data_IF_050416901101
#
_entry.id   IF_050416901101
#
_cell.length_a   1.000
_cell.length_b   1.000
_cell.length_c   1.000
_cell.angle_alpha   90.00
_cell.angle_beta   90.00
_cell.angle_gamma   90.00
#
_symmetry.space_group_name_H-M   'P 1'
#
loop_
_entity.id
_entity.type
_entity.pdbx_description
1 polymer ?
#
# COMPACT_ATOMS: atom_id res chain seq x y z
N UNK A 1 27.80 9.97 -6.07
CA UNK A 1 26.86 9.95 -5.23
C UNK A 1 26.41 10.86 -4.65
N UNK A 2 26.29 12.18 -4.26
CA UNK A 2 26.23 12.56 -3.24
C UNK A 2 26.03 11.81 -1.92
N UNK A 3 26.37 11.87 -0.58
CA UNK A 3 25.86 11.08 0.34
C UNK A 3 24.32 11.13 0.77
N UNK A 4 23.65 10.21 1.15
CA UNK A 4 22.47 10.78 1.56
C UNK A 4 22.38 11.62 2.96
N UNK A 5 22.07 12.50 3.10
CA UNK A 5 21.67 12.98 4.04
C UNK A 5 20.80 13.00 5.11
N UNK A 6 21.09 12.32 6.16
CA UNK A 6 19.68 11.92 7.22
C UNK A 6 19.94 12.43 8.64
N UNK A 7 18.66 13.17 9.69
CA UNK A 7 19.06 13.88 10.93
C UNK A 7 18.70 13.12 11.59
N UNK A 8 19.20 12.55 12.67
CA UNK A 8 18.77 12.05 13.81
C UNK A 8 18.14 12.68 14.84
N UNK A 9 16.83 12.76 14.94
CA UNK A 9 15.94 13.14 15.35
C UNK A 9 15.55 12.52 17.14
N UNK A 10 16.37 11.47 17.33
CA UNK A 10 16.26 10.77 18.74
C UNK A 10 16.24 9.27 18.87
N UNK A 11 16.52 8.84 19.75
CA UNK A 11 17.52 7.49 19.90
C UNK A 11 16.60 6.69 21.21
N UNK A 12 15.70 5.43 21.62
CA UNK A 12 15.06 5.03 22.30
C UNK A 12 16.15 3.52 22.66
N UNK A 13 16.22 3.33 23.92
CA UNK A 13 16.50 1.91 24.07
C UNK A 13 15.52 1.04 24.07
N UNK A 14 15.54 -0.22 23.79
CA UNK A 14 14.42 -1.10 23.73
C UNK A 14 13.22 -0.46 22.90
N UNK A 15 12.85 -1.89 22.20
CA UNK A 15 11.51 -1.33 21.04
C UNK A 15 11.25 -2.58 20.57
N UNK A 16 10.54 -3.18 21.18
CA UNK A 16 9.25 -3.92 20.48
C UNK A 16 8.44 -3.56 19.27
N UNK A 17 8.93 -4.39 18.19
CA UNK A 17 7.95 -4.49 16.74
C UNK A 17 7.25 -5.67 16.83
N UNK A 18 5.76 -5.19 16.14
CA UNK A 18 4.96 -6.14 16.04
C UNK A 18 4.85 -6.38 14.69
N UNK A 19 4.77 -8.05 14.33
CA UNK A 19 4.90 -8.21 13.10
C UNK A 19 3.22 -9.04 13.43
N UNK A 20 2.54 -9.23 12.11
CA UNK A 20 1.48 -10.08 11.56
C UNK A 20 1.53 -11.15 12.66
N UNK A 21 2.34 -11.89 13.29
CA UNK A 21 2.61 -13.37 13.22
C UNK A 21 2.92 -13.58 14.88
N UNK A 22 3.28 -12.20 15.29
CA UNK A 22 4.34 -11.92 16.61
C UNK A 22 4.80 -10.88 17.00
N UNK A 23 5.48 -10.80 18.09
CA UNK A 23 5.79 -9.16 18.61
C UNK A 23 7.85 -9.97 18.40
N UNK A 24 8.77 -8.71 17.78
CA UNK A 24 10.33 -8.69 18.02
C UNK A 24 10.85 -7.87 18.76
N UNK A 25 11.33 -8.38 19.71
CA UNK A 25 12.22 -7.11 20.64
C UNK A 25 13.72 -6.82 19.73
N UNK A 26 14.17 -5.45 20.01
CA UNK A 26 14.88 -4.53 19.33
C UNK A 26 15.36 -4.06 20.69
N UNK A 27 16.83 -3.94 20.83
CA UNK A 27 17.64 -3.33 21.93
C UNK A 27 17.80 -2.15 21.67
N UNK A 28 17.57 -1.45 20.58
CA UNK A 28 17.50 0.05 20.25
C UNK A 28 16.88 0.61 19.32
N UNK A 29 15.76 1.63 19.10
CA UNK A 29 15.49 2.46 17.69
C UNK A 29 15.53 3.57 17.62
N UNK A 30 16.63 3.58 16.68
CA UNK A 30 17.19 5.16 16.35
C UNK A 30 15.81 5.84 15.35
N UNK A 31 15.53 7.46 15.37
CA UNK A 31 14.59 7.75 14.65
C UNK A 31 15.06 9.05 14.11
N UNK A 32 15.24 9.04 12.43
CA UNK A 32 15.38 9.65 11.32
C UNK A 32 14.36 10.14 10.64
N UNK A 33 15.03 12.01 10.16
CA UNK A 33 14.40 12.43 9.12
C UNK A 33 15.38 12.42 8.02
N UNK A 34 14.60 12.30 6.75
CA UNK A 34 15.20 12.38 5.24
C UNK A 34 14.98 13.93 4.09
N UNK A 35 15.47 14.26 4.20
CA UNK A 35 15.09 15.29 3.65
C UNK A 35 14.04 14.69 2.23
N UNK A 36 13.58 16.01 1.66
CA UNK A 36 12.27 15.69 0.46
C UNK A 36 13.47 15.49 -1.06
N UNK A 37 12.92 14.25 -1.28
CA UNK A 37 13.83 13.93 -2.49
C UNK A 37 12.39 13.96 -4.67
N UNK A 38 11.99 14.53 -4.19
CA UNK A 38 10.78 15.49 -5.11
C UNK A 38 9.26 14.35 -5.30
N UNK A 39 9.52 13.25 -4.39
CA UNK A 39 8.55 12.44 -4.37
C UNK A 39 7.62 11.85 -3.02
N UNK A 40 8.64 12.59 -1.85
CA UNK A 40 7.54 12.77 -0.69
C UNK A 40 8.28 13.56 0.22
N UNK A 41 7.09 14.03 0.83
CA UNK A 41 7.47 15.19 1.96
C UNK A 41 8.43 14.32 3.32
N UNK A 42 9.11 15.18 3.85
CA UNK A 42 10.04 14.78 4.95
C UNK A 42 9.31 14.33 5.63
N UNK A 43 9.94 12.74 5.40
CA UNK A 43 9.71 11.31 5.97
C UNK A 43 10.53 10.77 7.10
N UNK A 44 9.67 10.20 7.92
CA UNK A 44 10.33 10.43 9.28
C UNK A 44 10.62 8.81 8.99
N UNK A 45 11.39 7.97 9.34
CA UNK A 45 12.13 6.78 9.52
C UNK A 45 13.11 6.45 10.76
N UNK A 46 12.51 4.74 10.76
CA UNK A 46 12.91 3.97 11.63
C UNK A 46 13.77 2.88 11.56
N UNK A 47 14.97 3.43 12.33
CA UNK A 47 16.27 1.91 12.31
C UNK A 47 16.21 1.34 13.15
N UNK A 48 15.45 0.04 13.97
CA UNK A 48 15.57 -1.09 15.22
C UNK A 48 16.54 -1.65 14.98
N UNK A 49 17.47 -1.69 16.32
CA UNK A 49 18.65 -2.63 16.10
C UNK A 49 18.50 -4.00 16.74
N UNK A 50 18.69 -5.26 17.01
CA UNK A 50 18.59 -6.31 17.54
C UNK A 50 19.42 -7.90 17.17
N UNK A 51 18.54 -8.65 17.66
CA UNK A 51 19.38 -10.15 17.21
C UNK A 51 18.09 -10.89 16.84
N UNK A 52 18.54 -11.98 15.86
CA UNK A 52 17.57 -12.97 15.62
C UNK A 52 17.94 -14.41 14.51
N UNK A 53 17.74 -15.51 15.08
CA UNK A 53 17.80 -16.61 14.62
C UNK A 53 17.64 -16.53 13.14
N UNK A 54 18.76 -16.42 12.26
CA UNK A 54 18.47 -16.41 10.77
C UNK A 54 19.43 -17.27 10.23
N UNK A 55 18.99 -18.58 9.28
CA UNK A 55 20.52 -19.11 8.75
C UNK A 55 21.04 -19.87 9.40
N UNK A 56 20.39 -20.68 10.37
CA UNK A 56 20.79 -21.65 11.28
C UNK A 56 21.90 -20.95 12.49
N UNK A 57 21.70 -19.49 12.45
CA UNK A 57 22.62 -19.06 13.90
C UNK A 57 22.15 -17.80 14.48
N UNK A 58 22.27 -17.32 15.74
CA UNK A 58 21.77 -16.27 15.92
C UNK A 58 22.51 -15.03 15.24
N UNK A 59 21.93 -14.09 14.61
CA UNK A 59 22.63 -12.78 13.62
C UNK A 59 21.98 -11.58 14.26
N UNK A 60 22.66 -10.52 13.78
CA UNK A 60 22.41 -9.26 13.73
C UNK A 60 21.61 -9.04 12.90
N UNK A 61 20.67 -8.19 13.76
CA UNK A 61 18.87 -7.69 12.96
C UNK A 61 18.88 -6.63 12.90
N UNK A 62 18.84 -5.86 11.24
CA UNK A 62 18.70 -4.07 12.02
C UNK A 62 17.22 -4.24 10.58
N UNK A 63 16.50 -3.56 11.14
CA UNK A 63 15.01 -2.97 10.59
C UNK A 63 14.95 -1.87 10.50
N UNK A 64 14.49 -1.34 8.82
CA UNK A 64 14.50 0.02 8.51
C UNK A 64 13.08 -0.04 7.99
N UNK A 65 11.99 1.26 9.00
CA UNK A 65 10.39 1.04 8.78
C UNK A 65 10.21 2.56 8.82
N UNK A 66 8.93 2.99 7.96
CA UNK A 66 8.20 3.80 8.44
C UNK A 66 7.28 3.75 9.49
N UNK A 67 6.46 2.53 9.55
CA UNK A 67 5.50 2.51 10.46
C UNK A 67 5.84 0.86 10.56
N UNK A 68 4.72 0.55 11.95
CA UNK A 68 4.49 -1.32 11.74
C UNK A 68 4.06 -2.20 10.90
N UNK A 69 3.33 -1.27 9.79
CA UNK A 69 2.99 -1.70 8.87
C UNK A 69 3.19 -2.05 7.31
N UNK A 70 4.69 -1.23 7.95
CA UNK A 70 5.53 -0.48 6.65
C UNK A 70 6.93 -0.94 6.74
N UNK A 71 7.11 -1.75 6.41
CA UNK A 71 8.94 -2.80 6.59
C UNK A 71 9.83 -1.77 5.08
N UNK A 72 10.97 -1.49 5.23
CA UNK A 72 11.60 -0.89 4.02
C UNK A 72 12.62 -2.01 3.75
N UNK A 73 12.98 -2.22 4.64
CA UNK A 73 14.52 -3.33 4.50
C UNK A 73 14.17 -4.10 5.97
N UNK A 74 14.86 -5.39 5.69
CA UNK A 74 15.50 -6.10 6.84
C UNK A 74 17.14 -6.53 6.48
N UNK A 75 17.89 -6.06 6.98
CA UNK A 75 19.10 -6.44 7.49
C UNK A 75 19.40 -7.60 7.97
N UNK A 76 20.84 -8.71 7.73
CA UNK A 76 21.18 -9.53 8.91
C UNK A 76 22.64 -9.79 8.95
N UNK A 77 23.32 -9.55 9.73
CA UNK A 77 24.44 -9.59 9.98
C UNK A 77 25.35 -10.76 9.23
N UNK A 78 26.44 -10.35 8.69
CA UNK A 78 27.37 -10.77 7.82
C UNK A 78 27.97 -12.31 8.66
N UNK A 79 28.54 -13.67 8.58
CA UNK A 79 28.94 -14.40 9.02
C UNK A 79 29.83 -14.31 10.04
N UNK A 80 31.18 -12.72 9.72
CA UNK A 80 32.10 -12.69 9.96
C UNK A 80 31.50 -10.78 10.94
N UNK A 81 30.19 -11.22 11.56
CA UNK A 81 29.80 -9.83 11.79
C UNK A 81 30.65 -9.21 13.13
N UNK A 82 30.67 -9.66 13.78
CA UNK A 82 31.55 -9.54 15.29
C UNK A 82 32.68 -8.67 14.92
N UNK A 83 33.55 -9.14 13.62
CA UNK A 83 35.05 -8.66 13.50
C UNK A 83 34.78 -7.38 12.66
N UNK A 84 33.69 -7.41 11.36
CA UNK A 84 33.55 -6.62 10.25
C UNK A 84 32.43 -5.60 10.80
N UNK A 85 31.23 -5.63 11.50
CA UNK A 85 30.15 -5.14 11.86
C UNK A 85 29.47 -4.97 10.50
N UNK A 86 29.33 -5.43 9.52
CA UNK A 86 28.69 -5.68 8.27
C UNK A 86 27.44 -6.50 8.62
N UNK A 87 25.97 -5.83 7.70
CA UNK A 87 25.31 -6.32 7.83
C UNK A 87 24.52 -6.13 6.62
N UNK A 88 23.86 -7.24 6.24
CA UNK A 88 23.47 -7.65 4.11
C UNK A 88 22.11 -7.49 4.29
N UNK A 89 21.68 -6.83 2.74
CA UNK A 89 20.11 -7.33 3.02
C UNK A 89 19.83 -7.73 1.40
N UNK A 90 19.29 -8.61 1.21
CA UNK A 90 18.97 -9.30 -0.38
C UNK A 90 17.92 -8.79 -0.97
N UNK A 91 18.13 -8.28 -1.86
CA UNK A 91 17.70 -7.02 -2.85
C UNK A 91 17.09 -7.31 -4.07
N UNK A 92 15.87 -7.01 -4.60
CA UNK A 92 14.80 -7.41 -5.19
C UNK A 92 14.27 -6.82 -6.57
N UNK A 93 13.97 -7.56 -7.38
CA UNK A 93 14.21 -7.11 -8.94
C UNK A 93 13.01 -6.18 -8.82
N UNK A 94 12.78 -5.47 -9.95
CA UNK A 94 11.92 -4.09 -10.47
C UNK A 94 10.36 -4.95 -10.15
N UNK A 95 9.43 -3.91 -9.57
CA UNK A 95 7.89 -4.78 -9.61
C UNK A 95 7.92 -5.66 -8.82
N UNK A 96 8.72 -6.31 -7.81
CA UNK A 96 8.76 -8.04 -8.30
C UNK A 96 8.82 -7.77 -6.29
N UNK A 97 8.25 -8.73 -5.54
CA UNK A 97 9.26 -9.36 -4.00
C UNK A 97 10.34 -10.58 -4.26
N UNK A 98 10.35 -10.80 -5.52
CA UNK A 98 11.51 -11.81 -5.93
C UNK A 98 12.84 -10.90 -5.58
N UNK A 99 13.60 -12.31 -5.10
CA UNK A 99 14.82 -11.55 -4.57
C UNK A 99 15.83 -11.54 -6.23
N UNK A 100 16.79 -10.62 -6.50
CA UNK A 100 17.66 -10.68 -7.48
C UNK A 100 18.70 -11.65 -7.86
N UNK A 101 18.43 -12.89 -9.08
CA UNK A 101 19.42 -13.49 -9.24
C UNK A 101 20.71 -12.94 -9.48
N UNK A 102 21.77 -14.12 -9.45
CA UNK A 102 23.13 -13.75 -9.53
C UNK A 102 23.34 -13.35 -11.22
N UNK A 103 22.71 -14.00 -11.86
CA UNK A 103 22.48 -13.92 -13.49
C UNK A 103 21.50 -12.33 -14.12
N UNK A 104 20.92 -11.95 -13.06
CA UNK A 104 20.11 -10.71 -13.28
C UNK A 104 21.19 -10.01 -13.36
N UNK A 105 20.68 -8.58 -14.43
CA UNK A 105 21.11 -7.05 -14.29
C UNK A 105 20.85 -6.31 -13.22
N UNK A 106 21.98 -5.75 -12.35
CA UNK A 106 21.99 -5.23 -11.53
C UNK A 106 21.35 -3.78 -11.57
N UNK A 107 19.99 -3.38 -11.45
CA UNK A 107 19.55 -1.84 -11.10
C UNK A 107 19.78 -0.67 -10.85
N UNK A 108 20.08 0.37 -12.03
CA UNK A 108 20.58 1.55 -11.43
C UNK A 108 20.83 1.88 -10.02
N UNK A 109 19.34 1.14 -8.82
CA UNK A 109 19.36 2.08 -7.72
C UNK A 109 20.52 1.24 -7.02
N UNK A 110 20.61 -0.09 -7.38
CA UNK A 110 21.38 -0.45 -6.46
C UNK A 110 23.22 -0.19 -7.08
N UNK A 111 23.31 0.28 -7.89
CA UNK A 111 24.83 0.49 -8.32
C UNK A 111 26.22 1.06 -7.48
N UNK A 112 25.09 1.57 -6.81
CA UNK A 112 25.72 2.97 -5.71
C UNK A 112 26.52 1.95 -4.62
N UNK A 113 25.79 0.98 -4.78
CA UNK A 113 26.05 0.12 -3.28
C UNK A 113 26.96 -1.06 -3.60
N UNK A 114 27.55 -1.66 -2.38
CA UNK A 114 28.41 -3.02 -2.89
C UNK A 114 27.59 -3.99 -3.18
N UNK A 115 27.10 -4.65 -3.99
CA UNK A 115 26.30 -5.55 -4.59
C UNK A 115 27.33 -6.90 -4.60
N UNK A 116 26.90 -7.61 -4.23
CA UNK A 116 27.67 -8.87 -3.96
C UNK A 116 26.97 -10.13 -3.93
N UNK A 117 27.53 -11.42 -4.35
CA UNK A 117 27.05 -12.29 -3.97
C UNK A 117 26.50 -13.26 -2.88
N UNK A 118 25.55 -13.58 -2.19
CA UNK A 118 24.98 -13.52 -0.91
C UNK A 118 25.75 -14.57 0.05
N UNK A 119 26.32 -15.53 -0.90
CA UNK A 119 26.78 -16.76 -0.45
C UNK A 119 28.39 -16.46 0.42
N UNK A 120 28.68 -15.18 -0.38
CA UNK A 120 30.12 -15.08 -0.03
C UNK A 120 30.08 -14.09 1.39
N UNK A 121 29.22 -14.19 1.75
CA UNK A 121 29.14 -13.30 3.05
C UNK A 121 28.17 -13.77 4.28
N UNK A 122 27.25 -14.82 3.46
CA UNK A 122 26.20 -15.46 4.09
C UNK A 122 25.92 -16.57 4.54
N UNK A 123 26.07 -17.99 5.11
CA UNK A 123 26.40 -19.26 5.11
C UNK A 123 25.34 -19.71 6.19
N UNK A 124 24.82 -21.12 5.69
CA UNK A 124 23.88 -21.43 6.53
C UNK A 124 22.82 -22.07 5.84
N UNK A 125 21.67 -23.15 6.31
CA UNK A 125 20.37 -23.71 5.78
C UNK A 125 19.57 -22.22 5.43
N UNK A 126 19.36 -22.78 4.26
CA UNK A 126 18.18 -21.81 3.50
C UNK A 126 18.44 -20.24 3.34
N UNK A 127 19.60 -20.11 3.31
CA UNK A 127 20.60 -18.83 3.34
C UNK A 127 20.10 -18.42 1.49
N UNK A 128 19.42 -17.80 1.37
CA UNK A 128 18.79 -17.24 -0.12
C UNK A 128 19.98 -16.97 -1.25
N UNK A 129 19.96 -18.02 -2.26
CA UNK A 129 21.12 -17.35 -3.28
C UNK A 129 20.22 -16.45 -4.27
N UNK A 130 21.48 -14.96 -3.91
CA UNK A 130 20.64 -14.00 -4.73
C UNK A 130 22.15 -12.89 -4.56
N UNK A 131 21.21 -11.61 -4.98
CA UNK A 131 22.83 -10.29 -4.99
C UNK A 131 21.97 -9.72 -3.82
N UNK A 132 22.79 -9.80 -2.80
CA UNK A 132 22.62 -8.45 -1.56
C UNK A 132 23.66 -7.21 -1.46
N UNK A 133 23.34 -6.42 -0.81
CA UNK A 133 24.05 -5.35 -0.89
C UNK A 133 24.79 -5.16 0.93
N UNK A 134 25.69 -5.09 0.86
CA UNK A 134 26.53 -5.22 2.23
C UNK A 134 27.32 -4.04 2.71
N UNK A 135 26.55 -3.80 3.75
CA UNK A 135 27.13 -2.23 4.29
C UNK A 135 27.46 -2.29 5.86
N UNK A 136 28.19 -0.99 6.46
CA UNK A 136 29.14 -1.13 7.47
C UNK A 136 27.28 -0.80 8.47
N UNK A 137 27.45 -1.54 9.30
CA UNK A 137 26.24 -0.91 10.67
C UNK A 137 26.31 0.18 10.99
N UNK A 138 27.53 0.91 11.20
CA UNK A 138 27.69 2.09 11.59
C UNK A 138 26.78 3.31 10.34
N UNK A 139 26.96 2.94 9.36
CA UNK A 139 26.51 3.98 8.20
C UNK A 139 25.06 3.52 8.08
N UNK A 140 24.15 4.56 8.95
CA UNK A 140 23.11 4.80 8.78
C UNK A 140 22.67 5.55 7.50
N UNK A 141 23.06 6.62 6.65
CA UNK A 141 22.79 7.23 5.85
C UNK A 141 22.57 5.79 4.45
N UNK A 142 23.74 5.33 4.30
CA UNK A 142 23.55 4.35 3.42
C UNK A 142 22.18 2.80 3.96
N UNK A 143 22.41 2.61 5.26
CA UNK A 143 21.24 1.78 5.55
C UNK A 143 20.01 2.19 5.05
N UNK A 144 19.35 3.51 5.11
CA UNK A 144 17.95 4.39 4.77
C UNK A 144 18.42 4.15 3.41
N UNK A 145 19.34 4.45 2.75
CA UNK A 145 19.54 4.77 0.99
C UNK A 145 19.27 3.27 0.47
N UNK A 146 19.64 2.43 1.20
CA UNK A 146 19.41 1.03 0.26
C UNK A 146 17.93 0.85 0.49
N UNK A 147 17.31 0.76 1.84
CA UNK A 147 16.57 0.67 2.14
C UNK A 147 14.89 1.38 1.32
N UNK A 148 15.21 2.44 1.17
CA UNK A 148 15.10 3.71 0.07
C UNK A 148 14.93 2.64 -1.21
N UNK A 149 15.91 2.83 -1.65
CA UNK A 149 16.14 1.76 -3.08
C UNK A 149 15.83 0.62 -3.28
N UNK A 150 15.39 -0.37 -2.22
CA UNK A 150 15.12 -1.34 -2.20
C UNK A 150 12.97 -1.22 -2.70
N UNK A 151 12.71 0.09 -1.70
CA UNK A 151 11.33 0.03 -1.95
C UNK A 151 10.71 1.21 -2.79
N UNK A 152 11.95 1.17 -3.45
CA UNK A 152 11.71 2.28 -5.06
C UNK A 152 11.46 1.18 -5.66
N UNK A 153 12.14 0.16 -6.05
CA UNK A 153 11.96 -1.28 -6.80
C UNK A 153 10.86 -1.54 -7.07
N UNK A 154 9.36 -2.05 -5.96
CA UNK A 154 8.52 -2.15 -5.28
C UNK A 154 7.73 -0.65 -5.83
N UNK A 155 7.92 0.45 -5.55
CA UNK A 155 7.15 1.65 -5.81
C UNK A 155 7.62 2.30 -7.35
N UNK A 156 7.55 2.31 -8.28
CA UNK A 156 8.20 2.22 -9.60
C UNK A 156 7.76 3.54 -9.59
N UNK A 157 8.88 4.87 -9.67
CA UNK A 157 9.13 6.08 -10.17
C UNK A 157 10.35 6.27 -11.70
N UNK A 158 10.05 6.30 -12.82
CA UNK A 158 10.61 7.52 -13.51
C UNK A 158 12.23 8.64 -13.55
N UNK A 159 12.60 7.63 -14.69
CA UNK A 159 13.71 8.66 -15.20
C UNK A 159 13.77 8.28 -16.78
N UNK A 160 13.60 9.30 -17.34
CA UNK A 160 14.01 9.62 -18.92
C UNK A 160 15.23 9.18 -19.66
N UNK A 161 15.10 8.46 -20.51
CA UNK A 161 16.18 8.63 -21.46
C UNK A 161 15.64 8.27 -22.74
N UNK A 162 15.65 9.37 -23.85
CA UNK A 162 15.36 9.58 -25.23
C UNK A 162 15.39 8.06 -25.90
N UNK A 163 14.60 7.53 -26.83
CA UNK A 163 14.51 6.25 -27.37
C UNK A 163 15.62 6.56 -28.53
N UNK A 164 17.10 6.03 -28.24
CA UNK A 164 17.81 5.37 -29.27
C UNK A 164 17.54 4.84 -29.78
N UNK A 165 16.83 4.77 -31.28
CA UNK A 165 16.13 4.31 -32.52
C UNK A 165 17.63 3.26 -32.65
N UNK A 166 17.06 2.52 -33.13
CA UNK A 166 18.36 0.97 -33.69
C UNK A 166 17.16 0.52 -34.81
N UNK A 167 17.43 1.03 -36.08
CA UNK A 167 16.98 -0.09 -37.38
C UNK A 167 17.61 -1.10 -37.49
N UNK A 168 16.33 -1.86 -37.42
CA UNK A 168 16.59 -3.45 -37.81
C UNK A 168 15.37 -3.36 -39.06
N UNK A 169 15.07 -3.27 -40.14
CA UNK A 169 14.44 -4.00 -41.28
C UNK A 169 13.97 -4.97 -40.73
N UNK A 170 12.53 -5.76 -40.21
CA UNK A 170 12.14 -6.52 -41.14
C UNK A 170 10.60 -6.39 -40.91
N UNK A 171 10.15 -6.44 -42.22
CA UNK A 171 8.58 -6.19 -42.56
C UNK A 171 7.97 -7.17 -41.57
N UNK A 172 7.17 -6.53 -40.97
CA UNK A 172 5.15 -8.04 -40.61
C UNK A 172 4.48 -6.52 -40.42
N UNK A 173 3.76 -6.27 -41.86
CA UNK A 173 2.45 -5.32 -41.87
C UNK A 173 1.56 -5.38 -40.71
N UNK A 174 2.06 -4.38 -39.66
CA UNK A 174 0.51 -4.02 -38.75
C UNK A 174 -0.21 -2.77 -39.70
N UNK A 175 -1.28 -3.11 -39.22
CA UNK A 175 -2.73 -2.26 -39.57
C UNK A 175 -2.22 -0.78 -39.31
N UNK A 176 -2.92 0.18 -40.19
CA UNK A 176 -2.45 2.01 -40.25
C UNK A 176 -2.65 2.30 -38.57
N UNK A 177 -2.23 2.52 -38.11
CA UNK A 177 -2.05 3.60 -37.07
C UNK A 177 -3.40 4.85 -37.58
N UNK A 178 -4.03 4.66 -36.28
CA UNK A 178 -5.35 5.76 -36.09
C UNK A 178 -5.07 6.24 -34.22
N UNK A 179 -4.28 7.31 -34.75
CA UNK A 179 -3.85 8.06 -33.25
C UNK A 179 -5.31 8.34 -32.72
N UNK A 180 -6.30 7.60 -32.59
CA UNK A 180 -7.43 7.84 -31.55
C UNK A 180 -6.96 7.81 -30.17
N UNK A 181 -7.38 8.47 -29.54
CA UNK A 181 -6.93 8.62 -28.08
C UNK A 181 -6.86 7.73 -27.54
N UNK A 182 -5.95 6.32 -27.48
CA UNK A 182 -6.33 4.73 -27.05
C UNK A 182 -6.24 5.15 -25.45
N UNK A 183 -6.21 6.10 -24.39
CA UNK A 183 -6.48 6.26 -23.25
C UNK A 183 -7.60 6.91 -22.93
N UNK A 184 -9.20 7.82 -23.81
CA UNK A 184 -9.93 8.03 -23.58
C UNK A 184 -10.70 6.85 -24.39
N UNK A 185 -10.12 6.06 -24.99
CA UNK A 185 -11.35 4.72 -25.28
C UNK A 185 -11.15 3.21 -23.51
N UNK A 186 -10.42 3.78 -23.40
CA UNK A 186 -9.79 2.63 -22.11
C UNK A 186 -11.06 3.39 -20.91
N UNK A 187 -10.45 4.54 -20.44
CA UNK A 187 -11.14 5.50 -19.56
C UNK A 187 -13.13 5.02 -20.09
N UNK A 188 -13.55 4.89 -21.18
CA UNK A 188 -14.90 5.08 -21.64
C UNK A 188 -15.34 3.92 -21.48
N UNK A 189 -14.45 2.74 -21.82
CA UNK A 189 -15.14 1.62 -21.51
C UNK A 189 -14.80 1.00 -19.67
N UNK A 190 -14.08 1.48 -19.14
CA UNK A 190 -14.29 2.02 -17.72
C UNK A 190 -15.81 2.20 -17.30
N UNK A 191 -15.83 3.59 -17.49
CA UNK A 191 -17.09 4.43 -17.44
C UNK A 191 -18.39 3.66 -18.08
N UNK A 192 -17.78 3.07 -18.98
CA UNK A 192 -19.60 1.96 -19.88
C UNK A 192 -19.31 0.85 -18.93
N UNK A 193 -18.42 0.12 -18.10
CA UNK A 193 -18.46 -1.02 -17.55
C UNK A 193 -19.30 -0.55 -16.25
N UNK A 194 -18.86 0.74 -15.68
CA UNK A 194 -19.46 1.09 -14.25
C UNK A 194 -20.61 1.36 -14.36
N UNK A 195 -21.15 2.27 -15.44
CA UNK A 195 -22.55 2.68 -15.71
C UNK A 195 -23.74 1.60 -15.77
N UNK A 196 -23.41 0.13 -16.42
CA UNK A 196 -23.97 -0.56 -16.24
C UNK A 196 -24.33 -1.46 -14.94
N UNK A 197 -23.68 -1.26 -13.98
CA UNK A 197 -23.94 -1.54 -12.75
C UNK A 197 -24.77 -0.60 -12.15
N UNK A 198 -25.35 -1.32 -10.74
CA UNK A 198 -26.16 -1.08 -9.90
C UNK A 198 -24.95 -0.38 -8.93
N UNK A 199 -25.53 0.81 -8.29
CA UNK A 199 -24.97 1.35 -7.11
C UNK A 199 -25.66 0.30 -5.74
N UNK A 200 -24.68 0.19 -5.02
CA UNK A 200 -25.36 -0.38 -3.84
C UNK A 200 -25.06 -2.07 -4.32
N UNK A 201 -24.66 -2.42 -4.41
CA UNK A 201 -23.91 -3.79 -4.20
C UNK A 201 -23.47 -4.51 -2.54
N UNK A 202 -23.60 -4.99 -2.36
CA UNK A 202 -23.33 -5.97 -1.36
C UNK A 202 -21.70 -5.59 -0.70
N UNK A 203 -21.69 -4.83 0.20
CA UNK A 203 -20.25 -4.79 1.24
C UNK A 203 -20.03 -5.99 1.89
N UNK A 204 -21.08 -7.25 2.05
CA UNK A 204 -20.29 -7.93 2.66
C UNK A 204 -21.19 -9.42 2.59
N UNK A 205 -21.16 -10.51 2.56
CA UNK A 205 -21.58 -12.04 2.39
C UNK A 205 -22.96 -11.99 3.40
N UNK A 206 -22.77 -11.42 4.16
CA UNK A 206 -23.92 -11.79 4.93
C UNK A 206 -24.52 -10.23 5.11
N UNK A 207 -26.54 -10.56 4.26
CA UNK A 207 -27.30 -9.89 4.37
C UNK A 207 -27.56 -8.85 5.77
N UNK A 208 -27.13 -9.34 7.02
CA UNK A 208 -27.29 -8.92 8.40
C UNK A 208 -26.47 -7.80 8.39
N UNK A 209 -25.48 -8.01 8.42
CA UNK A 209 -23.99 -7.15 8.22
C UNK A 209 -24.06 -6.10 7.36
N UNK A 210 -24.32 -6.24 6.14
CA UNK A 210 -24.98 -5.22 5.02
C UNK A 210 -25.54 -3.91 5.27
N UNK A 211 -26.89 -4.68 6.10
CA UNK A 211 -27.75 -3.94 6.44
C UNK A 211 -26.97 -2.96 7.40
N UNK A 212 -26.76 -3.81 8.20
CA UNK A 212 -26.07 -3.07 9.53
C UNK A 212 -24.81 -1.73 9.27
N UNK A 213 -24.29 -2.23 8.28
CA UNK A 213 -23.57 -0.95 7.58
C UNK A 213 -24.06 0.37 7.13
N UNK A 214 -24.90 -0.38 6.09
CA UNK A 214 -25.58 0.89 5.59
C UNK A 214 -26.25 1.50 6.38
N UNK A 215 -26.97 1.01 7.82
CA UNK A 215 -27.91 1.92 8.85
C UNK A 215 -26.65 2.73 9.81
N UNK A 216 -25.57 1.83 9.54
CA UNK A 216 -25.09 1.98 10.61
C UNK A 216 -23.21 3.14 10.22
N UNK A 217 -23.40 4.53 9.68
CA UNK A 217 -22.20 5.50 9.53
C UNK A 217 -21.13 5.00 9.97
N UNK A 218 -21.20 5.17 11.67
CA UNK A 218 -19.85 4.23 12.24
C UNK A 218 -19.15 3.07 11.80
N UNK A 219 -19.80 2.36 11.75
CA UNK A 219 -19.82 0.91 11.39
C UNK A 219 -19.16 0.49 9.77
N UNK A 220 -19.92 1.71 9.14
CA UNK A 220 -19.62 1.96 7.65
C UNK A 220 -18.11 2.34 7.28
N UNK A 221 -17.47 3.00 8.62
CA UNK A 221 -16.45 3.77 8.35
C UNK A 221 -15.13 3.26 8.89
N UNK A 222 -15.59 2.39 10.05
CA UNK A 222 -15.28 1.31 10.58
C UNK A 222 -14.55 0.19 9.44
N UNK A 223 -15.38 -0.43 8.97
CA UNK A 223 -14.86 -1.65 8.23
C UNK A 223 -14.08 -0.42 6.62
N UNK A 224 -14.43 0.25 6.33
CA UNK A 224 -13.84 1.15 4.87
C UNK A 224 -12.00 1.40 5.46
N UNK A 225 -12.05 1.86 7.24
CA UNK A 225 -11.10 2.40 7.42
C UNK A 225 -9.94 1.23 7.67
N UNK A 226 -10.19 -0.49 7.85
CA UNK A 226 -9.31 -1.53 8.34
C UNK A 226 -9.88 -2.25 6.74
N UNK A 227 -9.78 -1.52 5.92
CA UNK A 227 -9.85 -2.27 4.50
C UNK A 227 -8.52 -2.74 3.55
N UNK A 228 -7.46 -3.17 4.07
CA UNK A 228 -6.45 -3.43 4.11
C UNK A 228 -6.00 -5.28 3.70
N UNK A 229 -5.45 -5.85 2.78
CA UNK A 229 -4.64 -6.71 3.14
C UNK A 229 -5.57 -8.27 3.09
N UNK A 230 -6.79 -8.09 3.29
CA UNK A 230 -7.60 -9.09 3.27
C UNK A 230 -8.85 -9.19 1.63
N UNK A 231 -9.44 -10.44 1.34
CA UNK A 231 -10.76 -10.00 0.70
C UNK A 231 -11.79 -8.73 1.74
N UNK A 232 -12.04 -8.04 0.59
CA UNK A 232 -13.15 -6.83 1.18
C UNK A 232 -14.17 -7.49 1.79
N UNK A 233 -15.04 -8.62 1.44
CA UNK A 233 -16.37 -8.79 1.68
C UNK A 233 -16.03 -9.69 2.82
N UNK A 234 -14.80 -9.71 3.59
CA UNK A 234 -14.76 -10.76 5.17
C UNK A 234 -14.40 -9.19 6.10
N UNK A 235 -13.48 -8.35 5.72
CA UNK A 235 -13.04 -7.58 6.63
C UNK A 235 -14.36 -6.64 7.25
N UNK A 236 -15.15 -6.24 5.70
CA UNK A 236 -16.21 -5.68 6.01
C UNK A 236 -16.94 -5.90 6.80
N UNK A 237 -17.28 -7.49 7.16
CA UNK A 237 -18.35 -8.16 8.17
C UNK A 237 -17.77 -7.72 9.64
N UNK A 238 -15.84 -7.77 9.77
CA UNK A 238 -15.76 -6.87 11.27
C UNK A 238 -16.45 -6.49 11.71
N UNK A 239 -16.93 -5.04 11.33
CA UNK A 239 -18.06 -4.59 12.49
C UNK A 239 -19.01 -4.84 13.33
N UNK A 240 -19.74 -5.66 12.17
CA UNK A 240 -21.39 -6.85 12.66
C UNK A 240 -20.81 -7.81 13.45
N UNK A 241 -19.54 -8.60 13.77
CA UNK A 241 -19.42 -9.47 14.55
C UNK A 241 -18.70 -9.28 15.79
N UNK A 242 -17.90 -7.89 15.94
CA UNK A 242 -18.01 -7.26 16.57
C UNK A 242 -18.38 -6.36 17.69
N UNK A 243 -19.60 -6.22 16.76
CA UNK A 243 -20.53 -5.52 17.83
C UNK A 243 -21.40 -6.59 18.30
N UNK A 244 -21.46 -8.26 17.91
CA UNK A 244 -21.79 -9.33 18.42
C UNK A 244 -21.36 -9.99 19.52
N UNK A 245 -20.20 -9.97 19.36
CA UNK A 245 -19.02 -10.19 20.67
C UNK A 245 -18.91 -9.34 21.76
N UNK A 246 -19.07 -7.76 21.80
CA UNK A 246 -18.52 -6.59 22.70
C UNK A 246 -20.60 -6.37 22.99
N UNK A 247 -21.46 -6.08 22.41
CA UNK A 247 -22.95 -6.46 22.99
C UNK A 247 -23.14 -5.05 22.31
N UNK A 248 -22.06 -4.27 21.84
CA UNK A 248 -22.33 -2.62 21.38
C UNK A 248 -21.10 -1.98 20.40
N UNK A 249 -21.25 -0.94 19.52
CA UNK A 249 -20.60 -0.52 18.73
C UNK A 249 -20.29 0.51 18.76
N UNK A 250 -20.72 1.15 20.12
CA UNK A 250 -20.99 2.58 20.59
C UNK A 250 -19.32 3.48 20.50
N UNK A 251 -18.94 4.59 20.08
CA UNK A 251 -18.08 5.20 19.79
C UNK A 251 -16.87 5.28 21.37
N UNK A 252 -17.72 6.35 22.43
CA UNK A 252 -17.32 6.29 23.41
C UNK A 252 -17.15 5.18 24.41
N UNK A 253 -17.85 4.40 24.48
CA UNK A 253 -17.64 2.70 25.25
C UNK A 253 -15.89 2.27 24.05
N UNK A 254 -15.87 2.28 22.66
CA UNK A 254 -14.24 1.74 22.53
C UNK A 254 -13.25 2.72 22.38
N UNK A 255 -13.89 4.21 22.98
CA UNK A 255 -12.74 4.81 22.57
C UNK A 255 -12.03 4.67 24.21
N UNK A 256 -12.35 4.22 25.56
CA UNK A 256 -12.51 3.91 26.38
C UNK A 256 -11.08 2.32 26.45
N UNK A 257 -11.32 1.86 25.59
CA UNK A 257 -10.61 0.31 25.37
C UNK A 257 -9.17 0.55 24.95
N UNK A 258 -8.48 -0.46 25.82
CA UNK A 258 -7.44 -0.58 24.93
C UNK A 258 -6.62 -1.02 24.24
N UNK A 259 -5.72 -0.89 23.34
CA UNK A 259 -5.77 -1.73 21.92
C UNK A 259 -5.15 -3.38 22.75
N UNK A 260 -4.71 -3.50 23.51
CA UNK A 260 -4.46 -4.85 24.04
C UNK A 260 -5.91 -5.80 23.84
N UNK A 261 -6.61 -5.21 24.70
CA UNK A 261 -8.53 -4.70 25.11
C UNK A 261 -9.18 -5.75 23.62
N UNK A 262 -8.94 -4.59 22.44
CA UNK A 262 -9.87 -4.76 21.01
C UNK A 262 -8.90 -5.73 20.49
N UNK A 263 -8.00 -5.83 20.54
CA UNK A 263 -7.20 -6.82 19.97
C UNK A 263 -7.56 -8.04 20.06
N UNK A 264 -7.48 -8.46 21.22
CA UNK A 264 -7.96 -9.78 22.12
C UNK A 264 -9.53 -10.36 21.48
N UNK A 265 -10.38 -9.14 21.58
CA UNK A 265 -11.97 -9.07 20.92
C UNK A 265 -11.72 -9.53 19.39
N UNK A 266 -10.89 -9.18 18.96
CA UNK A 266 -10.82 -9.02 17.39
C UNK A 266 -10.14 -10.71 16.75
N UNK A 267 -9.03 -11.16 17.71
CA UNK A 267 -8.84 -12.33 17.51
C UNK A 267 -9.58 -13.83 17.65
N UNK A 268 -10.28 -12.94 18.64
CA UNK A 268 -11.78 -14.17 19.22
C UNK A 268 -12.74 -14.06 17.81
N UNK A 269 -12.91 -13.07 17.10
CA UNK A 269 -14.01 -13.27 16.47
C UNK A 269 -13.69 -14.64 15.20
N UNK A 270 -14.70 -14.96 14.76
CA UNK A 270 -14.66 -15.90 13.99
C UNK A 270 -14.13 -15.68 12.51
N UNK A 271 -14.82 -14.46 11.87
CA UNK A 271 -13.82 -13.64 10.70
C UNK A 271 -13.21 -12.57 11.47
N UNK A 272 -11.61 -12.38 11.44
CA UNK A 272 -10.86 -11.78 11.99
C UNK A 272 -10.15 -10.98 10.96
N UNK A 273 -9.70 -9.40 11.18
CA UNK A 273 -8.88 -9.11 10.38
C UNK A 273 -7.55 -9.63 10.25
N UNK A 274 -6.64 -9.24 9.28
CA UNK A 274 -5.21 -9.96 8.54
C UNK A 274 -4.50 -9.13 9.91
N UNK A 275 -4.28 -8.24 10.26
CA UNK A 275 -3.64 -7.25 11.06
C UNK A 275 -4.61 -6.88 12.32
N UNK A 276 -5.07 -7.60 13.27
CA UNK A 276 -5.88 -7.60 14.40
C UNK A 276 -5.60 -6.01 15.06
N UNK A 277 -4.04 -5.75 15.76
CA UNK A 277 -3.43 -4.99 16.46
C UNK A 277 -3.48 -3.68 15.60
N UNK A 278 -3.10 -3.61 14.58
CA UNK A 278 -3.51 -2.57 14.02
C UNK A 278 -4.41 -2.00 13.47
N UNK A 279 -6.03 -3.01 13.02
CA UNK A 279 -6.96 -2.51 13.15
C UNK A 279 -7.58 -1.98 14.59
N UNK A 280 -7.23 -2.57 15.70
CA UNK A 280 -7.68 -2.48 17.32
C UNK A 280 -7.26 -0.63 16.93
N UNK A 281 -5.69 -0.37 16.42
CA UNK A 281 -5.71 0.89 16.55
C UNK A 281 -6.30 1.93 15.95
N UNK A 282 -6.54 1.44 14.76
CA UNK A 282 -7.14 2.13 14.04
C UNK A 282 -9.06 2.28 13.81
N UNK A 283 -9.35 1.76 14.53
CA UNK A 283 -10.69 1.28 15.31
C UNK A 283 -10.33 2.33 16.76
N UNK A 284 -9.85 2.33 17.67
CA UNK A 284 -9.74 3.38 18.76
C UNK A 284 -9.78 4.62 18.55
N UNK A 285 -8.50 4.78 16.85
CA UNK A 285 -8.39 6.26 16.88
C UNK A 285 -9.69 6.69 16.08
N UNK A 286 -10.53 5.90 15.35
CA UNK A 286 -11.75 6.10 14.68
C UNK A 286 -12.67 7.18 16.09
N UNK A 287 -12.72 5.87 16.88
CA UNK A 287 -13.95 5.83 18.12
C UNK A 287 -13.55 7.23 19.10
N UNK A 288 -12.36 7.49 19.28
CA UNK A 288 -12.18 8.77 19.66
C UNK A 288 -12.63 10.19 18.93
N UNK A 289 -11.66 9.64 17.89
CA UNK A 289 -12.09 11.20 16.82
C UNK A 289 -13.75 11.52 16.60
N UNK A 290 -14.39 10.34 16.95
CA UNK A 290 -15.95 10.57 16.64
C UNK A 290 -16.03 10.90 17.94
N UNK A 291 -15.74 10.21 18.86
CA UNK A 291 -16.69 10.85 20.16
C UNK A 291 -16.29 12.06 20.68
N UNK A 292 -14.89 12.89 20.96
CA UNK A 292 -14.36 13.67 20.78
C UNK A 292 -14.47 15.22 20.50
N UNK A 293 -14.42 15.07 18.57
CA UNK A 293 -14.84 16.19 17.92
C UNK A 293 -15.86 15.73 17.08
N UNK A 294 -16.83 15.07 17.27
CA UNK A 294 -17.97 14.93 16.24
C UNK A 294 -19.02 14.57 17.52
N UNK A 295 -19.46 14.61 18.67
CA UNK A 295 -19.96 13.98 19.55
C UNK A 295 -20.76 12.66 19.17
N UNK A 296 -20.72 11.79 18.80
CA UNK A 296 -21.32 10.77 18.04
C UNK A 296 -21.86 10.71 16.77
N UNK A 297 -22.09 12.54 16.23
CA UNK A 297 -22.53 12.80 14.99
C UNK A 297 -21.64 12.02 13.88
N UNK A 298 -21.54 11.01 13.35
CA UNK A 298 -20.51 10.49 12.11
C UNK A 298 -20.71 11.23 11.20
N UNK A 299 -22.09 11.68 10.75
CA UNK A 299 -22.26 12.54 9.44
C UNK A 299 -21.93 13.43 8.93
N UNK A 300 -21.36 14.38 10.52
CA UNK A 300 -20.65 15.45 10.72
C UNK A 300 -19.31 16.09 10.25
N UNK A 301 -18.85 14.22 9.71
CA UNK A 301 -17.54 14.20 9.55
C UNK A 301 -17.67 14.91 7.62
N UNK A 302 -18.42 14.76 6.82
CA UNK A 302 -18.38 14.75 5.42
C UNK A 302 -19.66 15.46 5.12
N UNK A 303 -21.12 16.06 5.92
CA UNK A 303 -21.82 16.53 5.63
C UNK A 303 -21.66 17.87 5.15
N UNK A 304 -21.91 18.97 4.26
CA UNK A 304 -21.39 20.26 3.89
C UNK A 304 -20.01 20.23 3.87
N UNK A 305 -18.87 19.25 3.61
CA UNK A 305 -18.11 19.98 3.88
C UNK A 305 -17.40 19.35 1.88
N UNK A 306 -16.53 19.51 1.94
CA UNK A 306 -15.19 19.56 0.59
C UNK A 306 -15.11 18.69 0.76
N UNK A 307 -14.28 17.46 -0.64
CA UNK A 307 -13.99 16.18 -0.31
C UNK A 307 -12.63 16.66 0.40
N UNK A 308 -11.66 17.16 -0.40
CA UNK A 308 -10.17 17.57 0.55
C UNK A 308 -10.26 17.15 1.75
N UNK A 309 -11.65 18.33 2.58
CA UNK A 309 -11.79 18.27 3.72
C UNK A 309 -11.32 17.04 4.53
N UNK A 310 -12.65 16.69 3.66
CA UNK A 310 -13.39 14.94 4.33
C UNK A 310 -11.86 14.32 4.51
N UNK A 311 -10.89 14.15 3.30
CA UNK A 311 -9.78 13.54 3.62
C UNK A 311 -8.73 13.91 4.19
N UNK A 312 -8.64 15.04 4.46
CA UNK A 312 -8.10 15.84 5.76
C UNK A 312 -8.67 15.07 6.99
N UNK A 313 -9.67 14.81 7.29
CA UNK A 313 -10.11 14.46 8.31
C UNK A 313 -9.75 12.70 9.09
N UNK A 314 -10.44 12.31 7.53
CA UNK A 314 -10.24 11.02 7.70
C UNK A 314 -8.34 10.54 8.37
N UNK A 315 -7.63 11.06 7.04
CA UNK A 315 -6.13 10.90 7.56
C UNK A 315 -5.42 11.19 8.70
N UNK A 316 -6.09 11.69 9.53
CA UNK A 316 -6.01 12.26 11.35
C UNK A 316 -6.34 10.22 11.84
N UNK A 317 -7.26 9.67 11.43
CA UNK A 317 -7.64 8.21 11.84
C UNK A 317 -6.08 7.70 11.83
N UNK A 318 -5.50 7.28 12.80
CA UNK A 318 -4.34 5.75 12.65
C UNK A 318 -4.29 5.27 11.44
N UNK A 319 -3.47 4.98 11.27
CA UNK A 319 -3.17 4.31 9.54
C UNK A 319 -3.94 4.02 8.24
N UNK A 320 -4.75 4.93 8.44
CA UNK A 320 -6.07 6.11 7.78
C UNK A 320 -4.48 6.75 6.59
N UNK A 321 -4.24 6.36 5.10
CA UNK A 321 -3.95 7.34 4.43
C UNK A 321 -4.39 7.39 3.17
N UNK A 322 -3.87 8.49 1.88
CA UNK A 322 -4.78 8.66 1.10
C UNK A 322 -5.71 8.08 0.51
N UNK A 323 -5.21 7.01 0.13
CA UNK A 323 -5.67 5.94 -0.90
C UNK A 323 -7.38 5.74 0.08
N UNK A 324 -6.85 5.40 1.22
CA UNK A 324 -8.56 4.67 1.94
C UNK A 324 -8.91 6.16 2.14
N UNK A 325 -8.85 7.28 2.77
CA UNK A 325 -9.51 8.20 2.37
C UNK A 325 -10.15 8.51 1.16
N UNK A 326 -9.74 8.75 0.22
CA UNK A 326 -10.25 9.25 -1.11
C UNK A 326 -11.53 7.87 -1.43
N UNK A 327 -11.14 6.63 -0.94
CA UNK A 327 -12.26 5.53 -1.11
C UNK A 327 -13.03 5.85 -0.48
N UNK A 328 -13.01 6.02 0.82
CA UNK A 328 -14.09 6.32 2.21
C UNK A 328 -15.04 7.40 1.31
N UNK A 329 -14.62 8.28 0.87
CA UNK A 329 -15.32 9.50 0.01
C UNK A 329 -16.11 9.42 -1.03
N UNK A 330 -15.18 8.06 -1.80
CA UNK A 330 -15.81 7.80 -2.96
C UNK A 330 -17.06 7.24 -2.58
N UNK A 331 -17.00 5.92 -1.50
CA UNK A 331 -18.22 5.19 -1.46
C UNK A 331 -19.31 6.24 -0.49
N UNK A 332 -18.91 7.48 0.42
CA UNK A 332 -19.85 8.34 1.10
C UNK A 332 -20.61 8.91 -0.76
N UNK A 333 -20.30 8.87 -1.52
CA UNK A 333 -21.21 9.43 -2.69
C UNK A 333 -22.04 8.45 -3.10
N UNK A 334 -21.44 7.03 -3.82
CA UNK A 334 -21.70 5.96 -4.15
C UNK A 334 -23.05 5.52 -3.02
N UNK A 335 -23.22 5.24 -1.65
CA UNK A 335 -23.85 4.30 -0.92
C UNK A 335 -24.06 5.55 0.49
N UNK A 336 -24.02 6.91 0.69
CA UNK A 336 -24.56 7.35 1.61
C UNK A 336 -24.90 8.95 1.12
N UNK A 337 -25.30 8.70 -0.13
CA UNK A 337 -26.11 10.39 -0.44
C UNK A 337 -24.93 11.87 -0.20
N UNK A 338 -23.60 11.36 -0.17
CA UNK A 338 -22.73 12.71 -0.32
C UNK A 338 -22.58 13.23 -1.44
N UNK A 339 -23.19 14.37 -1.37
CA UNK A 339 -22.66 15.55 -2.80
C UNK A 339 -22.25 16.55 -2.49
N UNK A 340 -20.71 16.40 -3.21
CA UNK A 340 -20.00 17.96 -2.86
C UNK A 340 -20.12 18.58 -4.31
N UNK A 341 -20.98 18.27 -5.46
CA UNK A 341 -21.01 19.28 -6.52
C UNK A 341 -20.10 18.87 -7.26
N UNK A 342 -20.19 19.43 -8.55
CA UNK A 342 -19.30 19.29 -9.48
C UNK A 342 -17.71 19.47 -9.28
N UNK A 343 -17.33 20.73 -8.78
CA UNK A 343 -16.40 20.97 -8.31
C UNK A 343 -15.70 20.15 -7.20
N UNK A 344 -16.27 19.69 -6.23
CA UNK A 344 -15.97 18.39 -5.10
C UNK A 344 -15.50 17.45 -6.04
N UNK A 345 -16.39 17.11 -6.77
CA UNK A 345 -16.05 15.68 -7.91
C UNK A 345 -14.27 15.28 -8.29
N UNK A 346 -14.02 16.42 -8.60
CA UNK A 346 -12.68 16.36 -9.30
C UNK A 346 -11.84 16.64 -8.13
N UNK A 347 -12.19 16.66 -6.71
CA UNK A 347 -10.82 16.84 -5.83
C UNK A 347 -10.47 15.13 -5.28
N UNK A 348 -11.56 14.20 -6.13
CA UNK A 348 -11.81 12.79 -5.47
C UNK A 348 -11.02 11.82 -6.00
N UNK A 349 -9.63 11.39 -6.26
CA UNK A 349 -8.77 10.44 -6.50
C UNK A 349 -9.19 8.81 -6.57
N UNK A 350 -8.55 8.25 -7.24
CA UNK A 350 -8.56 6.54 -7.11
C UNK A 350 -7.52 5.96 -6.25
N UNK A 351 -8.43 4.84 -5.68
CA UNK A 351 -7.29 4.09 -5.04
C UNK A 351 -6.57 3.34 -5.10
N UNK A 352 -4.97 3.79 -5.52
CA UNK A 352 -4.05 2.87 -6.36
C UNK A 352 -4.01 1.35 -5.08
N UNK A 353 -4.63 0.34 -5.74
CA UNK A 353 -4.52 -0.67 -5.11
C UNK A 353 -4.09 -1.94 -6.06
N UNK A 354 -3.71 -3.06 -5.36
CA UNK A 354 -2.84 -3.85 -6.90
C UNK A 354 -3.78 -4.08 -7.92
N UNK A 355 -5.38 -3.92 -7.70
CA UNK A 355 -5.97 -4.05 -8.99
C UNK A 355 -6.13 -2.96 -9.68
N UNK A 356 -6.27 -1.77 -9.07
CA UNK A 356 -6.65 -0.75 -9.75
C UNK A 356 -5.15 -0.20 -10.81
N UNK A 357 -4.02 -0.66 -9.81
CA UNK A 357 -2.69 -0.16 -10.76
C UNK A 357 -2.53 -1.08 -11.75
N UNK A 358 -2.55 -2.79 -11.55
CA UNK A 358 -2.76 -3.72 -12.47
C UNK A 358 -3.17 -3.27 -14.05
N UNK A 359 -4.61 -3.08 -13.36
CA UNK A 359 -5.49 -2.67 -14.60
C UNK A 359 -4.98 -1.26 -15.58
N UNK A 360 -4.86 -0.37 -14.69
CA UNK A 360 -3.59 0.93 -15.33
C UNK A 360 -2.80 0.28 -16.29
N UNK A 361 -2.04 -0.16 -15.80
CA UNK A 361 -0.09 -1.06 -16.20
C UNK A 361 -0.68 -1.66 -17.26
N UNK A 362 -2.02 -3.05 -17.04
CA UNK A 362 -2.28 -3.68 -18.24
C UNK A 362 -2.78 -2.97 -19.33
N UNK A 363 -3.52 -2.03 -19.16
CA UNK A 363 -4.11 -1.47 -20.37
C UNK A 363 -3.46 -0.47 -20.99
N UNK A 364 -2.13 -0.02 -20.24
CA UNK A 364 -1.28 0.83 -20.99
C UNK A 364 -1.88 2.45 -20.57
N UNK A 365 -2.69 2.85 -19.35
CA UNK A 365 -2.76 4.35 -18.92
C UNK A 365 -1.59 4.89 -18.61
N UNK A 366 -0.93 3.47 -17.56
CA UNK A 366 0.42 3.83 -17.30
C UNK A 366 1.53 2.65 -17.83
N UNK A 367 2.59 3.60 -17.81
CA UNK A 367 3.86 2.46 -18.05
C UNK A 367 4.60 2.23 -16.82
N UNK A 368 4.29 2.67 -15.62
CA UNK A 368 5.19 1.70 -14.34
C UNK A 368 4.17 1.23 -13.24
N UNK A 369 4.29 -0.04 -12.77
CA UNK A 369 3.29 -0.91 -11.90
C UNK A 369 3.46 0.65 -10.13
N UNK A 370 3.07 1.85 -10.31
CA UNK A 370 3.12 2.57 -9.68
C UNK A 370 1.70 3.16 -8.99
N UNK A 371 1.48 3.64 -8.17
CA UNK A 371 -0.09 4.08 -7.28
C UNK A 371 -0.19 5.54 -7.35
N UNK A 372 0.92 6.23 -7.32
CA UNK A 372 1.41 7.34 -7.80
C UNK A 372 1.03 8.05 -9.07
N UNK A 373 1.69 7.05 -9.98
CA UNK A 373 1.51 7.32 -11.44
C UNK A 373 -0.16 6.74 -11.84
N UNK A 374 -0.98 5.65 -10.82
CA UNK A 374 -2.71 5.82 -10.92
C UNK A 374 -3.10 7.11 -10.94
N UNK A 375 -2.80 7.51 -10.01
CA UNK A 375 -3.43 8.97 -9.47
C UNK A 375 -3.50 10.32 -10.46
N UNK A 376 -2.02 10.15 -10.69
CA UNK A 376 -1.97 11.14 -11.89
C UNK A 376 -2.56 10.79 -13.16
N UNK A 377 -2.42 9.77 -13.86
CA UNK A 377 -3.01 9.34 -15.00
C UNK A 377 -4.99 9.54 -14.84
N UNK A 378 -5.29 9.05 -13.51
CA UNK A 378 -6.61 9.38 -14.05
C UNK A 378 -7.08 11.11 -13.69
N UNK A 379 -5.89 11.50 -12.89
CA UNK A 379 -6.29 13.12 -12.63
C UNK A 379 -6.42 14.01 -14.52
N UNK A 380 -5.18 13.30 -14.79
CA UNK A 380 -5.15 13.87 -16.33
C UNK A 380 -6.19 13.16 -17.15
N UNK A 381 -6.58 11.84 -17.08
CA UNK A 381 -7.59 11.20 -18.13
C UNK A 381 -8.91 11.90 -17.95
N UNK A 382 -9.20 11.84 -16.91
CA UNK A 382 -10.78 12.55 -16.13
C UNK A 382 -10.65 13.15 -15.27
N UNK A 383 -10.18 14.73 -15.63
CA UNK A 383 -10.55 15.64 -14.32
C UNK A 383 -11.70 16.00 -13.46
N UNK A 384 -12.85 15.78 -14.51
CA UNK A 384 -13.64 15.79 -13.84
C UNK A 384 -14.40 14.96 -12.49
N UNK A 385 -13.89 13.80 -12.22
CA UNK A 385 -14.26 13.05 -11.32
C UNK A 385 -12.80 11.84 -11.59
N UNK A 386 -11.99 12.22 -11.27
CA UNK A 386 -10.44 11.03 -10.98
C UNK A 386 -10.63 9.84 -10.09
N UNK A 387 -11.68 9.83 -8.78
CA UNK A 387 -12.08 8.59 -8.75
C UNK A 387 -12.91 7.75 -9.14
N UNK A 388 -13.74 8.44 -9.84
CA UNK A 388 -15.04 7.50 -10.14
C UNK A 388 -14.27 5.85 -11.39
N UNK A 389 -13.15 6.05 -11.60
CA UNK A 389 -12.08 4.97 -12.77
C UNK A 389 -11.57 4.04 -11.49
N UNK A 390 -11.99 4.44 -10.21
CA UNK A 390 -11.59 3.23 -9.08
C UNK A 390 -12.26 2.12 -8.79
N UNK A 391 -13.43 2.17 -8.95
CA UNK A 391 -14.80 1.01 -8.69
C UNK A 391 -14.55 0.25 -9.93
N UNK A 392 -14.58 0.63 -11.31
CA UNK A 392 -14.68 -0.34 -12.13
C UNK A 392 -13.24 -1.11 -12.45
N UNK A 393 -12.01 -0.18 -12.07
CA UNK A 393 -10.82 -0.50 -12.58
C UNK A 393 -10.17 -1.73 -11.53
N UNK A 394 -11.10 -2.17 -10.04
CA UNK A 394 -11.60 -2.77 -9.18
C UNK A 394 -11.76 -3.75 -9.37
N UNK A 395 -12.95 -3.38 -9.55
CA UNK A 395 -14.19 -5.05 -9.95
C UNK A 395 -13.64 -5.64 -11.44
N UNK A 396 -13.12 -5.29 -12.34
CA UNK A 396 -12.49 -5.79 -12.99
C UNK A 396 -10.84 -6.53 -13.34
N UNK A 397 -10.31 -5.65 -12.02
CA UNK A 397 -9.28 -6.52 -11.64
C UNK A 397 -9.48 -7.36 -10.95
N UNK A 398 -10.17 -7.65 -10.37
CA UNK A 398 -10.69 -8.68 -9.32
C UNK A 398 -11.56 -9.90 -9.96
N UNK A 399 -12.19 -9.58 -11.49
CA UNK A 399 -13.25 -10.51 -11.24
C UNK A 399 -12.56 -10.89 -13.35
N UNK A 400 -11.81 -10.93 -13.63
CA UNK A 400 -11.10 -10.96 -14.46
C UNK A 400 -9.43 -10.91 -14.98
N UNK A 401 -9.06 -9.50 -14.47
CA UNK A 401 -7.56 -9.47 -14.70
C UNK A 401 -6.98 -9.97 -13.43
N UNK A 402 -6.83 -11.00 -13.78
CA UNK A 402 -6.16 -11.73 -12.42
C UNK A 402 -4.79 -11.73 -12.65
N UNK A 403 -3.44 -11.69 -11.72
CA UNK A 403 -2.11 -10.90 -11.53
C UNK A 403 -1.40 -12.51 -12.59
N UNK A 404 -1.90 -13.71 -12.31
CA UNK A 404 -1.87 -14.88 -13.18
C UNK A 404 -2.96 -15.00 -14.12
N UNK A 405 -2.74 -16.16 -15.15
CA UNK A 405 -3.77 -16.34 -16.25
C UNK A 405 -4.85 -15.38 -16.31
N UNK A 406 -5.20 -14.29 -16.49
CA UNK A 406 -6.28 -13.34 -17.03
C UNK A 406 -6.64 -13.97 -17.92
N UNK A 407 -8.19 -13.51 -17.41
CA UNK A 407 -9.20 -13.97 -18.78
C UNK A 407 -9.71 -13.02 -19.35
N UNK A 408 -8.87 -12.98 -20.44
CA UNK A 408 -8.81 -11.70 -21.42
C UNK A 408 -10.06 -11.55 -22.30
N UNK A 409 -10.86 -12.96 -22.50
CA UNK A 409 -11.45 -12.70 -24.03
C UNK A 409 -12.56 -12.31 -23.23
N UNK A 410 -12.60 -12.70 -21.72
CA UNK A 410 -14.15 -12.58 -21.47
C UNK A 410 -14.03 -11.04 -20.60
N UNK A 411 -12.70 -10.34 -20.66
CA UNK A 411 -12.51 -9.18 -19.96
C UNK A 411 -13.30 -7.86 -20.53
N UNK A 412 -14.05 -7.00 -19.91
CA UNK A 412 -14.78 -5.76 -19.87
C UNK A 412 -13.91 -4.92 -21.28
N UNK A 413 -12.93 -4.69 -20.92
CA UNK A 413 -12.11 -3.94 -21.15
C UNK A 413 -10.96 -4.86 -22.84
N UNK A 414 -11.64 -5.82 -23.44
CA UNK A 414 -10.86 -6.92 -24.17
C UNK A 414 -10.52 -6.18 -25.31
N UNK A 415 -11.63 -5.03 -26.22
CA UNK A 415 -10.88 -4.30 -27.22
C UNK A 415 -10.20 -3.38 -27.45
N UNK A 416 -10.13 -2.76 -26.51
CA UNK A 416 -9.19 -1.47 -25.88
C UNK A 416 -7.98 -1.94 -25.12
N UNK A 417 -7.82 -2.98 -24.47
CA UNK A 417 -6.49 -3.07 -23.79
C UNK A 417 -5.27 -3.52 -24.03
N UNK A 418 -4.52 -2.75 -23.88
CA UNK A 418 -2.75 -3.24 -24.04
C UNK A 418 -2.42 -4.61 -24.22
N UNK A 419 -2.95 -5.23 -22.86
CA UNK A 419 -2.49 -6.26 -22.53
C UNK A 419 -1.01 -6.51 -21.76
N UNK A 420 -0.51 -5.34 -21.40
CA UNK A 420 0.83 -5.21 -21.05
C UNK A 420 0.97 -5.85 -19.90
N UNK A 421 2.13 -6.85 -20.01
CA UNK A 421 2.09 -7.93 -18.94
C UNK A 421 1.21 -8.70 -18.21
N UNK A 422 0.38 -9.45 -18.95
CA UNK A 422 -0.73 -10.48 -19.18
C UNK A 422 -0.01 -11.64 -19.08
#
# INVERSE_FOLDING_TARGET
MTPMNIEIIGTRPHFTFHWPMGIEEYSSVIEVTVPDSGYFQVSKLYIAYGYREAFGSLRRRILVFRNEGDVLAEFVGVDCWEQDKRVATFLRRDGSKQYLRPADSVPSRYKAFSVIHSRSVITGPYAPQCLAAVIAEADLPSLVAVAIAREQGETFRMAQTPPKVKSNTKDASMPPTTSHNRGRDIVQALLDYRSKQKTGGPFAKSKDADEFLRQNPFAFLMAASIDRGALAEAVWEIPFLLKKKLGHLNPQLLSQMSVDQLEEALRSLERKPRFPRQSARTMLSLSKLVFEQFHENVASIWQGREPLRVVQILERIWGIGPGIAHMIVRILIDEFGYNPGREGLSQIDVKPDIHVVRIFYRTGLILERSGSACVEAARQLYPKFPGVLDWPAWEIGRTWCHDHNPECVDCPLYSVCSRIGT
#
